data_IF_771940772074
#
_entry.id   IF_771940772074
#
_cell.length_a   1.000
_cell.length_b   1.000
_cell.length_c   1.000
_cell.angle_alpha   90.00
_cell.angle_beta   90.00
_cell.angle_gamma   90.00
#
_symmetry.space_group_name_H-M   'P 1'
#
loop_
_entity.id
_entity.type
_entity.pdbx_description
1 polymer ?
#
# COMPACT_ATOMS: atom_id res chain seq x y z
N UNK A 1 -17.50 23.50 5.71
CA UNK A 1 -16.96 23.01 6.66
C UNK A 1 -17.31 21.90 6.22
N UNK A 2 -18.17 21.25 5.90
CA UNK A 2 -18.61 19.64 6.18
C UNK A 2 -17.81 18.59 4.73
N UNK A 3 -18.10 20.06 3.47
CA UNK A 3 -17.45 19.95 2.78
C UNK A 3 -15.85 19.52 2.59
N UNK A 4 -15.12 20.00 3.32
CA UNK A 4 -14.19 20.16 3.72
C UNK A 4 -12.99 19.12 4.13
N UNK A 5 -14.66 18.56 5.22
CA UNK A 5 -14.05 17.20 6.32
C UNK A 5 -13.88 16.27 5.26
N UNK A 6 -14.94 16.14 4.59
CA UNK A 6 -15.34 15.55 3.45
C UNK A 6 -13.81 15.02 2.87
N UNK A 7 -13.39 16.32 1.82
CA UNK A 7 -12.71 16.28 1.14
C UNK A 7 -11.21 15.58 1.09
N UNK A 8 -11.38 16.11 2.76
CA UNK A 8 -10.09 15.45 3.84
C UNK A 8 -10.13 13.68 3.98
N UNK A 9 -11.26 13.44 4.51
CA UNK A 9 -11.52 12.20 4.33
C UNK A 9 -11.15 11.41 2.82
N UNK A 10 -11.78 12.01 2.09
CA UNK A 10 -11.41 11.43 0.33
C UNK A 10 -9.68 11.56 0.19
N UNK A 11 -9.33 12.21 0.98
CA UNK A 11 -7.44 12.45 0.27
C UNK A 11 -7.02 11.37 1.84
N UNK A 12 -7.68 10.86 3.05
CA UNK A 12 -6.81 10.19 3.84
C UNK A 12 -6.84 8.50 3.21
N UNK A 13 -6.58 7.98 2.05
CA UNK A 13 -6.64 7.18 1.76
C UNK A 13 -6.35 7.21 0.10
N UNK A 14 -5.33 6.13 -0.19
CA UNK A 14 -4.45 5.99 -1.46
C UNK A 14 -4.78 4.35 -2.18
N UNK A 15 -5.08 3.94 -3.61
CA UNK A 15 -5.40 3.18 -4.09
C UNK A 15 -3.95 2.31 -3.80
N UNK A 16 -4.04 0.74 -3.55
CA UNK A 16 -3.63 0.09 -2.91
C UNK A 16 -1.82 -0.14 -4.21
N UNK A 17 -2.73 -0.41 -5.63
CA UNK A 17 -1.58 -0.65 -6.48
C UNK A 17 -0.66 0.65 -6.65
N UNK A 18 -0.81 1.80 -6.49
CA UNK A 18 -0.39 3.40 -6.55
C UNK A 18 0.16 2.88 -5.33
N UNK A 19 0.11 2.82 -4.02
CA UNK A 19 1.10 3.11 -2.99
C UNK A 19 2.34 1.99 -3.06
N UNK A 20 1.61 0.87 -3.20
CA UNK A 20 3.06 -0.06 -3.82
C UNK A 20 3.79 0.09 -4.46
N UNK A 21 3.65 1.02 -5.77
CA UNK A 21 4.70 1.47 -6.23
C UNK A 21 5.12 2.81 -5.64
N UNK A 22 4.60 3.39 -5.72
CA UNK A 22 5.21 4.31 -4.60
C UNK A 22 6.36 3.61 -3.52
N UNK A 23 6.09 2.76 -3.04
CA UNK A 23 6.76 2.51 -1.70
C UNK A 23 8.06 1.10 -2.73
N UNK A 24 8.07 1.30 -3.89
CA UNK A 24 8.87 0.78 -4.33
C UNK A 24 9.17 -0.61 -4.42
N UNK A 25 7.60 -1.01 -3.72
CA UNK A 25 7.79 -2.83 -3.67
C UNK A 25 7.60 -3.52 -5.15
N UNK A 26 7.24 -3.25 -6.16
CA UNK A 26 7.94 -3.80 -7.68
C UNK A 26 7.92 -2.58 -8.46
N UNK A 27 8.92 -2.27 -9.60
CA UNK A 27 9.72 -1.40 -10.74
C UNK A 27 8.16 -0.71 -11.41
N UNK A 28 7.02 -1.69 -11.54
CA UNK A 28 6.52 -1.01 -12.31
C UNK A 28 5.02 -1.10 -11.63
N UNK A 29 4.14 0.04 -12.14
CA UNK A 29 2.40 -0.22 -11.46
C UNK A 29 1.97 -1.04 -11.89
N UNK A 30 2.13 -1.42 -12.38
CA UNK A 30 0.82 -2.56 -13.72
C UNK A 30 1.65 -3.99 -13.12
N UNK A 31 2.65 -4.13 -12.88
CA UNK A 31 3.37 -5.26 -12.09
C UNK A 31 2.24 -5.34 -10.48
N UNK A 32 2.17 -4.00 -9.62
CA UNK A 32 1.70 -3.94 -8.71
C UNK A 32 0.12 -4.30 -8.91
N UNK A 33 -0.26 -3.93 -9.83
CA UNK A 33 -1.60 -4.54 -10.06
C UNK A 33 -2.01 -5.79 -10.16
N UNK A 34 -0.98 -6.10 -10.93
CA UNK A 34 -0.86 -8.06 -11.42
C UNK A 34 -1.02 -9.03 -9.86
N UNK A 35 0.08 -8.26 -8.85
CA UNK A 35 0.38 -8.88 -7.72
C UNK A 35 -1.23 -8.62 -6.91
N UNK A 36 -1.54 -7.40 -6.85
CA UNK A 36 -2.84 -8.04 -6.13
C UNK A 36 -4.16 -8.44 -6.97
N UNK A 37 -3.91 -8.32 -8.30
CA UNK A 37 -4.83 -9.07 -8.72
C UNK A 37 -5.15 -10.84 -8.70
N UNK A 38 -4.01 -10.96 -8.31
CA UNK A 38 -3.50 -12.36 -7.77
C UNK A 38 -4.17 -13.12 -6.49
N UNK A 39 -4.44 -12.20 -5.49
CA UNK A 39 -5.57 -12.15 -4.27
C UNK A 39 -4.47 -12.96 -3.58
N UNK A 40 -3.59 -12.55 -3.15
CA UNK A 40 -2.52 -12.97 -2.01
C UNK A 40 -2.19 -11.70 -1.46
N UNK A 41 -2.53 -10.66 -2.25
CA UNK A 41 -1.89 -9.32 -0.96
C UNK A 41 -3.45 -9.39 0.21
N UNK A 42 -2.88 -9.12 1.42
CA UNK A 42 -3.97 -8.61 2.56
C UNK A 42 -3.83 -7.40 2.99
N UNK A 43 -4.57 -7.21 3.52
CA UNK A 43 -5.06 -5.81 3.97
C UNK A 43 -5.67 -6.12 5.35
N UNK A 44 -5.20 -5.66 6.11
CA UNK A 44 -5.57 -6.22 7.83
C UNK A 44 -5.44 -7.75 7.58
N UNK A 45 -5.07 -8.34 7.14
CA UNK A 45 -5.60 -10.31 7.26
C UNK A 45 -6.55 -10.27 6.21
N UNK A 46 -7.06 -9.31 5.92
CA UNK A 46 -8.19 -9.69 4.55
C UNK A 46 -7.80 -9.34 3.26
N UNK A 47 -7.78 -10.74 2.45
CA UNK A 47 -6.99 -10.98 1.20
C UNK A 47 -8.02 -10.05 0.20
N UNK A 48 -7.12 -9.29 -0.54
CA UNK A 48 -7.77 -8.37 -1.90
C UNK A 48 -7.55 -8.91 -3.18
N UNK A 49 -8.26 -8.57 -4.11
CA UNK A 49 -7.91 -9.20 -5.18
C UNK A 49 -7.87 -7.34 -6.26
N UNK A 50 -8.31 -6.81 -5.42
CA UNK A 50 -8.53 -5.32 -6.50
C UNK A 50 -7.10 -4.29 -5.65
N UNK A 51 -6.76 -4.11 -7.10
CA UNK A 51 -5.68 -3.20 -7.39
C UNK A 51 -6.16 -1.78 -6.66
N UNK A 52 -7.42 -1.16 -7.25
CA UNK A 52 -8.11 0.14 -6.47
C UNK A 52 -8.41 -0.01 -4.97
N UNK A 53 -8.14 -1.43 -3.85
CA UNK A 53 -8.35 -1.17 -2.95
C UNK A 53 -8.30 0.16 -2.35
N UNK A 54 -8.67 0.73 -1.02
CA UNK A 54 -8.31 1.82 -0.27
C UNK A 54 -7.84 1.41 0.52
N UNK A 55 -6.19 2.02 1.11
CA UNK A 55 -5.34 1.65 1.79
C UNK A 55 -5.32 3.12 2.39
N UNK A 56 -5.13 3.28 4.12
CA UNK A 56 -4.88 3.83 5.09
C UNK A 56 -3.68 4.03 5.64
N UNK A 57 -3.25 5.15 6.06
CA UNK A 57 -2.30 5.18 7.09
C UNK A 57 -3.05 4.48 8.63
N UNK A 58 -2.09 3.16 8.93
CA UNK A 58 -2.34 2.24 10.43
C UNK A 58 -2.42 1.32 9.29
N UNK A 59 -2.70 0.76 8.30
CA UNK A 59 -2.97 -0.38 7.48
C UNK A 59 -2.11 -1.84 7.09
N UNK A 60 -2.01 -2.94 7.61
CA UNK A 60 -0.96 -3.68 7.74
C UNK A 60 -0.93 -4.59 6.40
N UNK A 61 -0.15 -4.50 5.74
CA UNK A 61 0.08 -5.21 4.45
C UNK A 61 0.99 -6.71 4.61
N UNK A 62 0.21 -7.74 3.85
CA UNK A 62 0.90 -8.82 3.96
C UNK A 62 1.53 -8.85 2.28
N UNK A 63 2.36 -8.78 1.91
CA UNK A 63 2.98 -8.85 0.53
C UNK A 63 3.77 -9.91 -0.13
N UNK A 64 3.39 -10.94 -1.13
CA UNK A 64 4.12 -12.29 -1.25
C UNK A 64 5.01 -11.90 -2.27
N UNK A 65 6.41 -11.24 -2.16
CA UNK A 65 7.23 -11.28 -2.84
C UNK A 65 8.31 -12.15 -2.87
N UNK A 66 8.79 -12.61 -4.19
CA UNK A 66 10.12 -13.53 -4.60
C UNK A 66 10.54 -14.42 -3.81
N UNK A 67 9.35 -14.95 -3.36
CA UNK A 67 9.77 -16.40 -2.23
C UNK A 67 9.37 -15.77 -1.15
N UNK A 68 9.25 -14.45 -0.84
CA UNK A 68 9.10 -14.72 0.54
C UNK A 68 7.97 -13.51 0.88
N UNK A 69 7.61 -13.59 2.33
CA UNK A 69 6.24 -13.04 2.76
C UNK A 69 6.36 -11.46 3.81
N UNK A 70 6.50 -10.22 2.87
CA UNK A 70 6.19 -9.17 3.89
C UNK A 70 5.51 -8.66 4.39
N UNK A 71 5.28 -8.09 5.72
CA UNK A 71 4.25 -7.84 6.21
C UNK A 71 4.68 -6.38 6.58
N UNK A 72 3.91 -5.61 6.25
CA UNK A 72 4.34 -4.26 6.62
C UNK A 72 3.21 -3.24 6.89
N UNK A 73 3.61 -2.30 8.03
CA UNK A 73 2.59 -1.11 8.46
C UNK A 73 2.81 -0.35 7.65
N UNK A 74 1.43 0.72 7.21
CA UNK A 74 1.62 2.10 6.49
C UNK A 74 1.55 3.28 7.75
N UNK A 75 3.01 3.43 6.93
CA UNK A 75 3.08 5.18 7.69
C UNK A 75 2.60 6.42 7.39
N UNK A 76 2.63 6.30 5.60
CA UNK A 76 2.48 7.65 5.28
C UNK A 76 2.06 7.12 3.99
N UNK A 77 0.68 7.86 3.44
CA UNK A 77 0.62 8.52 1.86
C UNK A 77 1.97 8.70 0.92
N UNK A 78 1.81 8.26 0.15
CA UNK A 78 2.64 8.80 -1.41
C UNK A 78 1.41 9.49 -2.40
N UNK A 79 2.20 11.23 -2.68
CA UNK A 79 1.90 11.55 -3.94
C UNK A 79 2.14 11.12 -5.13
N UNK A 80 3.86 10.70 -4.99
CA UNK A 80 4.88 10.28 -6.26
C UNK A 80 5.85 8.89 -6.06
N UNK A 81 6.25 8.73 -6.65
CA UNK A 81 7.20 7.66 -6.44
C UNK A 81 8.84 8.41 -6.12
N UNK A 82 9.32 8.64 -5.23
CA UNK A 82 10.12 9.07 -5.08
C UNK A 82 11.79 8.12 -4.74
N UNK A 83 12.75 8.60 -4.32
CA UNK A 83 13.61 7.39 -3.95
C UNK A 83 13.43 6.73 -3.12
N UNK A 84 14.36 5.80 -3.02
CA UNK A 84 14.17 4.41 -2.16
C UNK A 84 14.33 4.71 -1.22
N UNK A 85 15.26 5.97 -0.32
CA UNK A 85 15.06 6.40 0.73
C UNK A 85 13.96 6.67 1.86
N UNK A 86 12.94 7.93 0.62
CA UNK A 86 12.37 8.00 0.86
C UNK A 86 10.83 7.48 0.99
N UNK A 87 11.30 6.36 -0.04
CA UNK A 87 9.99 5.03 -0.34
C UNK A 87 9.94 4.75 1.30
N UNK A 88 10.94 4.82 1.72
CA UNK A 88 11.29 3.63 2.82
C UNK A 88 10.55 3.84 4.73
N UNK A 89 10.55 5.71 4.23
CA UNK A 89 9.48 6.52 5.31
C UNK A 89 8.21 6.60 4.98
N UNK A 90 7.70 5.24 3.91
CA UNK A 90 6.07 5.26 3.78
C UNK A 90 5.44 3.62 4.82
N UNK A 91 6.61 3.26 5.40
CA UNK A 91 6.14 2.09 6.01
C UNK A 91 7.07 1.43 7.14
N UNK A 92 6.87 0.89 7.68
CA UNK A 92 7.22 -0.17 8.90
C UNK A 92 7.48 -1.46 8.95
N UNK A 93 8.53 -2.09 8.53
CA UNK A 93 8.04 -3.91 8.50
C UNK A 93 7.75 -3.93 10.12
N UNK A 94 6.92 -5.37 9.49
CA UNK A 94 6.37 -5.71 11.00
C UNK A 94 7.05 -6.92 11.17
N UNK A 95 6.84 -7.36 12.12
CA UNK A 95 7.68 -9.09 12.69
C UNK A 95 6.72 -9.77 12.47
N UNK A 96 6.96 -11.35 11.27
CA UNK A 96 5.39 -12.11 10.78
C UNK A 96 5.80 -13.19 12.48
N UNK A 97 4.53 -13.59 13.10
CA UNK A 97 4.53 -14.33 13.37
C UNK A 97 4.37 -15.88 13.60
#
# INVERSE_FOLDING_TARGET
METEDRAREDKDWQRLDKWLWCARFMKARSDCARLVAGGLVRINRQPTDKPHARLRVGDVLTVPLRGAVRVVRVQALATRRGPAPEARTLYEEVAVE
#
